data_IF_475723550694
#
_entry.id   IF_475723550694
#
_cell.length_a   1.000
_cell.length_b   1.000
_cell.length_c   1.000
_cell.angle_alpha   90.00
_cell.angle_beta   90.00
_cell.angle_gamma   90.00
#
_symmetry.space_group_name_H-M   'P 1'
#
loop_
_entity.id
_entity.type
_entity.pdbx_description
1 polymer ?
#
# COMPACT_ATOMS: atom_id res chain seq x y z
N UNK A 1 39.65 -13.11 -54.22
CA UNK A 1 38.40 -13.38 -54.97
C UNK A 1 37.17 -12.26 -54.87
N UNK A 2 36.58 -12.30 -56.18
CA UNK A 2 36.39 -10.56 -56.48
C UNK A 2 34.66 -10.11 -56.21
N UNK A 3 34.64 -8.87 -56.24
CA UNK A 3 34.56 -7.66 -56.72
C UNK A 3 33.53 -7.65 -57.50
N UNK A 4 32.91 -6.49 -57.81
CA UNK A 4 31.63 -5.71 -58.36
C UNK A 4 30.01 -6.43 -57.81
N UNK A 5 29.45 -5.25 -57.59
CA UNK A 5 29.42 -3.70 -58.18
C UNK A 5 27.95 -3.73 -59.36
N UNK A 6 26.88 -3.28 -59.35
CA UNK A 6 25.90 -2.67 -60.04
C UNK A 6 24.38 -2.80 -60.03
N UNK A 7 23.25 -1.90 -59.91
CA UNK A 7 22.66 -1.73 -61.11
C UNK A 7 20.49 -1.86 -60.70
N UNK A 8 20.12 -1.12 -60.33
CA UNK A 8 18.48 -0.84 -60.71
C UNK A 8 18.00 -1.67 -61.77
N UNK A 9 16.29 -1.78 -61.09
CA UNK A 9 15.31 -1.70 -62.17
C UNK A 9 14.03 -1.16 -61.60
N UNK A 10 13.50 0.10 -62.38
CA UNK A 10 12.29 0.33 -62.42
C UNK A 10 11.59 -0.81 -63.36
N UNK A 11 10.31 -0.90 -63.29
CA UNK A 11 9.47 -1.39 -64.67
C UNK A 11 7.78 -1.08 -64.06
N UNK A 12 7.39 -0.20 -64.51
CA UNK A 12 5.97 -0.34 -64.48
C UNK A 12 5.03 -1.07 -65.10
N UNK A 13 3.69 -1.26 -64.53
CA UNK A 13 2.93 -1.58 -65.22
C UNK A 13 2.09 -2.92 -65.57
N UNK A 14 0.93 -3.15 -65.39
CA UNK A 14 0.06 -3.88 -66.10
C UNK A 14 -1.68 -3.53 -64.63
N UNK A 15 -2.59 -2.86 -65.56
CA UNK A 15 -4.24 -2.94 -65.34
C UNK A 15 -4.71 -4.25 -65.64
N UNK A 16 -5.94 -4.80 -65.31
CA UNK A 16 -7.03 -4.79 -65.93
C UNK A 16 -8.13 -5.70 -65.09
N UNK A 17 -9.18 -4.99 -65.20
CA UNK A 17 -10.59 -5.10 -63.88
C UNK A 17 -11.60 -5.98 -64.49
N UNK A 18 -11.90 -6.63 -63.14
CA UNK A 18 -13.54 -6.75 -63.87
C UNK A 18 -14.68 -7.50 -62.00
N UNK A 19 -14.85 -6.48 -61.53
CA UNK A 19 -16.49 -6.45 -61.48
C UNK A 19 -17.00 -8.15 -60.64
N UNK A 20 -17.84 -8.56 -59.91
CA UNK A 20 -19.29 -7.52 -59.62
C UNK A 20 -19.31 -8.26 -57.74
N UNK A 21 -20.77 -7.75 -57.22
CA UNK A 21 -21.69 -7.60 -56.94
C UNK A 21 -22.34 -6.87 -55.54
N UNK A 22 -22.80 -5.62 -55.41
CA UNK A 22 -24.27 -5.68 -55.41
C UNK A 22 -24.78 -6.30 -54.26
N UNK A 23 -24.83 -5.15 -53.19
CA UNK A 23 -25.91 -4.27 -52.91
C UNK A 23 -27.42 -4.87 -52.47
N UNK A 24 -27.69 -4.67 -51.26
CA UNK A 24 -28.75 -4.10 -50.90
C UNK A 24 -29.19 -3.57 -49.63
N UNK A 25 -29.80 -2.26 -49.69
CA UNK A 25 -30.28 -0.86 -49.09
C UNK A 25 -30.53 -1.41 -47.34
N UNK A 26 -30.33 -1.03 -46.24
CA UNK A 26 -31.29 0.63 -46.36
C UNK A 26 -32.33 0.56 -45.48
N UNK A 27 -32.64 0.97 -44.21
CA UNK A 27 -32.07 2.28 -43.08
C UNK A 27 -32.57 2.28 -42.00
N UNK A 28 -32.06 2.22 -41.02
CA UNK A 28 -32.00 3.66 -40.04
C UNK A 28 -31.16 3.86 -39.13
N UNK A 29 -31.00 5.49 -39.07
CA UNK A 29 -31.01 6.33 -38.47
C UNK A 29 -29.67 6.71 -37.41
N UNK A 30 -28.81 7.29 -37.52
CA UNK A 30 -28.50 8.41 -36.98
C UNK A 30 -26.93 9.16 -37.62
N UNK A 31 -27.27 9.98 -38.19
CA UNK A 31 -25.84 10.95 -38.62
C UNK A 31 -25.53 11.89 -37.71
N UNK A 32 -24.00 11.51 -37.82
CA UNK A 32 -23.28 12.54 -37.22
C UNK A 32 -22.66 13.96 -38.67
N UNK A 33 -22.72 14.94 -37.79
CA UNK A 33 -22.32 15.66 -38.65
C UNK A 33 -22.21 17.50 -37.83
N UNK A 34 -20.83 18.15 -37.50
CA UNK A 34 -20.95 19.74 -37.44
C UNK A 34 -20.98 20.24 -38.02
N UNK A 35 -20.79 21.88 -37.78
CA UNK A 35 -20.51 22.80 -38.45
C UNK A 35 -20.12 24.02 -37.51
N UNK A 36 -18.99 24.82 -37.13
CA UNK A 36 -18.54 25.99 -38.37
C UNK A 36 -18.73 27.18 -37.37
N UNK A 37 -18.41 28.11 -37.17
CA UNK A 37 -18.01 29.59 -37.08
C UNK A 37 -16.41 30.08 -36.69
N UNK A 38 -15.42 30.37 -37.88
CA UNK A 38 -15.08 31.25 -38.94
C UNK A 38 -15.09 32.70 -37.66
N UNK A 39 -13.63 33.37 -37.61
CA UNK A 39 -13.36 34.83 -37.48
C UNK A 39 -12.03 34.87 -37.86
N UNK A 40 -12.19 35.66 -39.63
CA UNK A 40 -11.07 35.95 -40.17
C UNK A 40 -10.24 37.14 -39.60
N UNK A 41 -8.97 37.10 -39.88
CA UNK A 41 -7.87 38.63 -40.06
C UNK A 41 -7.01 37.99 -41.02
N UNK A 42 -6.36 38.58 -42.15
CA UNK A 42 -6.21 38.54 -43.55
C UNK A 42 -4.92 39.33 -43.12
N UNK A 43 -3.97 39.39 -43.67
CA UNK A 43 -2.14 40.03 -44.33
C UNK A 43 -0.90 39.22 -43.87
N UNK A 44 -0.53 38.61 -44.55
CA UNK A 44 0.16 39.22 -46.25
C UNK A 44 1.80 38.83 -45.61
N UNK A 45 1.82 38.16 -47.13
CA UNK A 45 3.63 37.90 -47.92
C UNK A 45 4.40 36.47 -47.00
N UNK A 46 4.66 35.66 -48.19
CA UNK A 46 5.84 34.81 -48.33
C UNK A 46 6.95 35.13 -48.32
N UNK A 47 8.19 34.14 -49.04
CA UNK A 47 8.45 33.07 -48.18
C UNK A 47 9.82 33.13 -48.15
N UNK A 48 10.84 32.65 -47.10
CA UNK A 48 12.28 32.02 -46.70
C UNK A 48 11.85 30.72 -46.25
N UNK A 49 12.64 29.87 -46.64
CA UNK A 49 13.03 28.49 -46.02
C UNK A 49 13.71 28.36 -45.09
N UNK A 50 13.73 27.62 -44.02
CA UNK A 50 14.42 26.97 -43.31
C UNK A 50 14.35 25.80 -42.86
N UNK A 51 14.17 24.47 -43.75
CA UNK A 51 13.86 23.22 -43.08
C UNK A 51 14.46 22.58 -41.48
N UNK A 52 13.97 22.53 -40.27
CA UNK A 52 14.53 22.03 -38.93
C UNK A 52 13.02 20.87 -38.43
N UNK A 53 13.31 19.47 -39.44
CA UNK A 53 12.13 19.00 -38.11
C UNK A 53 12.91 18.14 -37.39
N UNK A 54 13.03 19.12 -36.18
CA UNK A 54 12.88 18.66 -34.95
C UNK A 54 11.63 18.28 -34.27
N UNK A 55 11.83 16.75 -34.84
CA UNK A 55 10.83 15.72 -33.88
C UNK A 55 11.10 15.22 -32.77
N UNK A 56 10.08 16.51 -31.58
CA UNK A 56 10.02 16.46 -30.47
C UNK A 56 8.94 15.01 -30.54
N UNK A 57 9.68 14.28 -30.85
CA UNK A 57 8.75 12.84 -29.57
C UNK A 57 8.75 13.08 -28.01
N UNK A 58 7.37 13.59 -27.81
CA UNK A 58 7.00 14.04 -26.15
C UNK A 58 7.54 12.62 -25.99
N UNK A 59 8.65 13.06 -24.38
CA UNK A 59 9.24 12.12 -23.84
C UNK A 59 8.30 11.55 -22.62
N UNK A 60 7.26 10.56 -23.24
CA UNK A 60 6.68 9.78 -22.58
C UNK A 60 7.20 9.73 -21.17
N UNK A 61 6.64 10.38 -20.18
CA UNK A 61 7.29 10.21 -18.90
C UNK A 61 7.95 8.89 -17.87
N UNK A 62 9.45 9.01 -17.97
CA UNK A 62 10.01 7.73 -17.66
C UNK A 62 9.33 7.53 -16.13
N UNK A 63 9.15 6.03 -15.94
CA UNK A 63 8.58 5.75 -14.84
C UNK A 63 9.56 5.12 -13.97
N UNK A 64 9.50 5.79 -12.71
CA UNK A 64 10.68 5.84 -11.83
C UNK A 64 10.93 4.04 -11.39
N UNK A 65 11.59 3.41 -11.57
CA UNK A 65 12.58 2.09 -11.70
C UNK A 65 12.61 1.85 -10.16
N UNK A 66 13.63 2.91 -9.42
CA UNK A 66 13.59 2.25 -7.83
C UNK A 66 12.29 2.24 -7.23
N UNK A 67 11.17 3.30 -7.51
CA UNK A 67 10.03 2.89 -6.69
C UNK A 67 9.32 1.45 -7.31
N UNK A 68 9.34 1.28 -8.33
CA UNK A 68 8.79 -0.40 -8.65
C UNK A 68 9.28 -1.04 -7.59
N UNK A 69 11.27 -1.47 -7.93
CA UNK A 69 12.01 -2.83 -7.14
C UNK A 69 11.57 -2.35 -6.16
N UNK A 70 11.59 -1.25 -5.21
CA UNK A 70 11.20 -1.27 -3.45
C UNK A 70 10.19 -1.41 -3.28
N UNK A 71 8.72 -1.57 -3.80
CA UNK A 71 7.80 -2.35 -3.57
C UNK A 71 7.91 -3.83 -3.75
N UNK A 72 8.29 -4.58 -4.90
CA UNK A 72 8.59 -5.65 -5.03
C UNK A 72 9.50 -6.40 -3.97
N UNK A 73 10.80 -6.11 -3.91
CA UNK A 73 11.23 -6.59 -2.43
C UNK A 73 10.50 -6.17 -1.75
N UNK A 74 8.95 -5.45 -0.71
CA UNK A 74 8.47 -5.66 -0.14
C UNK A 74 7.75 -6.49 -0.28
N UNK A 75 6.77 -6.75 -1.72
CA UNK A 75 6.13 -7.78 -2.13
C UNK A 75 6.88 -8.95 -1.74
N UNK A 76 8.07 -9.25 -2.01
CA UNK A 76 8.75 -10.43 -1.87
C UNK A 76 9.18 -10.56 -0.59
N UNK A 77 9.10 -9.61 0.27
CA UNK A 77 9.64 -9.69 1.63
C UNK A 77 7.59 -10.20 2.51
N UNK A 78 6.67 -9.59 1.96
CA UNK A 78 5.36 -10.09 2.38
C UNK A 78 5.35 -11.95 1.76
N UNK A 79 5.35 -12.04 1.19
CA UNK A 79 5.53 -13.62 0.78
C UNK A 79 6.29 -14.92 1.15
N UNK A 80 7.17 -13.81 1.92
CA UNK A 80 8.35 -14.92 2.66
C UNK A 80 7.59 -14.60 3.76
N UNK A 81 7.77 -13.81 4.54
CA UNK A 81 6.94 -13.58 6.28
C UNK A 81 5.98 -14.95 6.16
N UNK A 82 5.05 -14.71 5.18
CA UNK A 82 3.95 -14.93 4.90
C UNK A 82 3.66 -16.94 5.23
N UNK A 83 4.66 -17.35 4.20
CA UNK A 83 4.94 -19.02 4.21
C UNK A 83 5.98 -19.10 4.94
N UNK A 84 7.00 -18.38 5.35
CA UNK A 84 8.59 -19.18 6.37
C UNK A 84 8.04 -18.62 7.48
N UNK A 85 7.86 -17.59 7.76
CA UNK A 85 7.80 -17.08 9.14
C UNK A 85 6.98 -18.16 10.44
N UNK A 86 6.74 -18.79 10.07
CA UNK A 86 6.05 -20.35 10.80
C UNK A 86 7.16 -21.03 11.32
N UNK A 87 8.21 -21.34 10.68
CA UNK A 87 8.95 -21.46 10.76
C UNK A 87 10.42 -21.11 11.44
N UNK A 88 10.28 -19.68 11.17
CA UNK A 88 11.81 -19.54 11.27
C UNK A 88 11.25 -17.81 12.42
N UNK A 89 11.24 -17.83 13.81
CA UNK A 89 10.74 -16.79 14.34
C UNK A 89 11.15 -15.63 14.48
N UNK A 90 12.38 -15.25 14.07
CA UNK A 90 12.98 -13.97 13.73
C UNK A 90 12.03 -13.49 12.28
N UNK A 91 11.66 -14.23 11.83
CA UNK A 91 10.97 -13.58 10.43
C UNK A 91 9.21 -13.35 10.60
N UNK A 92 9.19 -13.99 11.73
CA UNK A 92 7.64 -14.04 12.66
C UNK A 92 7.42 -12.35 12.89
N UNK A 93 6.11 -12.02 13.20
CA UNK A 93 5.79 -11.08 13.64
C UNK A 93 6.02 -10.98 15.13
N UNK A 94 6.73 -9.64 15.99
CA UNK A 94 6.78 -9.71 17.67
C UNK A 94 5.11 -9.81 17.92
N UNK A 95 5.13 -10.37 19.30
CA UNK A 95 4.02 -11.02 19.54
C UNK A 95 2.88 -8.91 20.40
N UNK A 96 3.48 -8.34 20.99
CA UNK A 96 3.50 -7.18 20.65
C UNK A 96 4.19 -5.50 21.17
N UNK A 97 5.52 -6.13 22.12
CA UNK A 97 6.50 -5.11 21.77
C UNK A 97 7.82 -5.58 21.08
N UNK A 98 8.33 -4.54 20.14
CA UNK A 98 9.53 -4.61 19.68
C UNK A 98 8.95 -4.93 17.75
N UNK A 99 10.25 -5.19 17.23
CA UNK A 99 9.88 -5.20 15.81
C UNK A 99 10.85 -6.54 15.41
N UNK A 100 10.13 -7.16 14.16
CA UNK A 100 10.77 -8.21 13.40
C UNK A 100 10.63 -7.48 11.93
N UNK A 101 11.30 -8.66 11.31
CA UNK A 101 11.67 -8.15 9.66
C UNK A 101 9.97 -8.10 9.10
N UNK A 102 9.25 -9.06 9.87
CA UNK A 102 8.19 -8.83 9.03
C UNK A 102 7.27 -7.73 9.19
N UNK A 103 7.91 -6.70 10.12
CA UNK A 103 6.50 -5.92 10.71
C UNK A 103 7.09 -4.59 10.12
N UNK A 104 8.40 -4.67 9.33
CA UNK A 104 8.70 -3.26 8.15
C UNK A 104 7.40 -3.36 7.02
N UNK A 105 7.30 -4.67 6.44
CA UNK A 105 6.29 -4.93 4.98
C UNK A 105 5.16 -3.77 5.32
N UNK A 106 3.98 -3.79 5.93
CA UNK A 106 3.02 -2.73 5.93
C UNK A 106 3.62 -1.43 5.95
N UNK A 107 4.50 -0.67 6.78
CA UNK A 107 4.99 0.76 6.97
C UNK A 107 5.51 0.67 5.37
N UNK A 108 6.67 0.01 5.09
CA UNK A 108 6.93 -0.09 3.40
C UNK A 108 5.90 0.29 2.36
N UNK A 109 5.14 -0.31 2.40
CA UNK A 109 3.84 -0.04 1.58
C UNK A 109 3.10 1.34 1.54
N UNK A 110 2.96 1.61 2.70
CA UNK A 110 2.52 2.76 3.20
C UNK A 110 3.50 4.18 2.71
N UNK A 111 4.71 3.78 2.86
CA UNK A 111 5.51 5.17 2.81
C UNK A 111 5.66 4.97 1.11
N UNK A 112 6.16 3.97 0.71
CA UNK A 112 6.37 4.17 -0.88
C UNK A 112 4.65 4.50 -1.79
N UNK A 113 3.57 4.54 -1.27
CA UNK A 113 2.60 4.88 -1.36
C UNK A 113 2.37 6.19 -1.85
N UNK A 114 3.26 6.94 -0.16
CA UNK A 114 3.56 8.12 -0.37
C UNK A 114 4.44 8.47 -1.73
N UNK A 115 5.15 8.49 -1.81
CA UNK A 115 6.73 8.57 -2.39
C UNK A 115 5.96 8.47 -4.16
N UNK A 116 4.52 7.56 -4.56
CA UNK A 116 4.66 7.77 -5.59
C UNK A 116 3.08 8.82 -5.62
N UNK A 117 2.48 9.08 -4.68
CA UNK A 117 1.64 10.30 -4.40
C UNK A 117 2.37 11.49 -5.18
N UNK A 118 3.62 12.01 -4.45
CA UNK A 118 3.81 13.01 -4.93
C UNK A 118 4.13 13.37 -6.14
N UNK A 119 4.73 11.53 -7.06
CA UNK A 119 4.90 11.82 -8.39
C UNK A 119 3.72 12.31 -9.20
N UNK A 120 2.31 11.39 -8.87
CA UNK A 120 1.35 11.20 -9.41
C UNK A 120 0.50 12.69 -9.37
N UNK A 121 0.79 13.50 -8.40
CA UNK A 121 0.39 14.72 -8.39
C UNK A 121 1.17 16.02 -8.55
N UNK A 122 2.29 15.73 -9.06
CA UNK A 122 3.33 16.99 -9.52
C UNK A 122 2.48 18.23 -9.96
N UNK A 123 1.44 17.99 -10.50
CA UNK A 123 1.23 18.85 -12.06
C UNK A 123 -0.42 18.51 -11.78
N UNK A 124 -1.43 19.45 -10.71
CA UNK A 124 -2.50 19.49 -10.93
C UNK A 124 -3.42 20.48 -11.50
N UNK A 125 -4.02 20.12 -12.57
CA UNK A 125 -4.97 21.06 -13.32
C UNK A 125 -5.72 21.31 -12.71
N UNK A 126 -6.68 20.40 -12.42
CA UNK A 126 -8.34 20.36 -11.83
C UNK A 126 -8.00 19.76 -10.32
N UNK A 127 -8.28 20.51 -9.37
CA UNK A 127 -8.66 20.13 -8.24
C UNK A 127 -9.32 19.11 -7.95
N UNK A 128 -10.82 19.15 -8.03
CA UNK A 128 -12.24 18.86 -8.15
C UNK A 128 -12.05 17.40 -9.11
N UNK A 129 -11.75 17.09 -10.23
CA UNK A 129 -11.50 15.97 -11.05
C UNK A 129 -10.36 15.19 -10.23
N UNK A 130 -9.01 15.70 -9.47
CA UNK A 130 -8.04 14.96 -9.24
C UNK A 130 -8.77 14.20 -7.58
N UNK A 131 -9.51 14.71 -7.33
CA UNK A 131 -10.17 14.84 -6.05
C UNK A 131 -11.09 13.47 -6.30
N UNK A 132 -11.75 13.22 -7.19
CA UNK A 132 -12.87 12.44 -7.54
C UNK A 132 -12.44 11.05 -7.93
N UNK A 133 -11.31 11.14 -8.57
CA UNK A 133 -10.27 9.79 -9.47
C UNK A 133 -9.43 9.34 -7.71
N UNK A 134 -9.29 10.13 -6.67
CA UNK A 134 -8.39 9.85 -5.63
C UNK A 134 -9.41 9.31 -4.74
N UNK A 135 -10.79 9.62 -4.73
CA UNK A 135 -11.89 9.21 -3.93
C UNK A 135 -12.33 7.66 -4.28
N UNK A 136 -12.81 7.68 -5.84
CA UNK A 136 -12.97 6.20 -7.01
C UNK A 136 -12.16 5.53 -6.36
N UNK A 137 -10.37 6.03 -6.59
CA UNK A 137 -9.80 4.86 -6.44
C UNK A 137 -9.60 3.89 -4.55
N UNK A 138 -9.84 5.01 -3.88
CA UNK A 138 -9.65 4.69 -2.21
C UNK A 138 -11.12 3.68 -2.40
N UNK A 139 -12.03 4.25 -2.65
CA UNK A 139 -13.15 3.38 -2.62
C UNK A 139 -13.21 1.88 -3.29
N UNK A 140 -12.85 1.37 -4.25
CA UNK A 140 -12.19 0.58 -5.23
C UNK A 140 -11.07 -0.41 -4.56
N UNK A 141 -10.37 0.25 -3.54
CA UNK A 141 -9.05 -0.89 -2.71
C UNK A 141 -10.33 -0.72 -1.68
N UNK A 142 -11.05 -0.66 -0.70
CA UNK A 142 -12.01 -0.72 0.38
C UNK A 142 -12.41 -1.75 0.25
N UNK A 143 -13.55 -1.59 -0.68
CA UNK A 143 -14.31 -2.55 -1.05
C UNK A 143 -14.01 -3.41 -1.91
N UNK A 144 -12.73 -3.94 -2.31
CA UNK A 144 -11.49 -5.37 -2.90
C UNK A 144 -11.69 -5.47 -0.92
N UNK A 145 -10.81 -4.64 -0.70
CA UNK A 145 -9.99 -5.37 0.81
C UNK A 145 -11.16 -5.98 1.56
N UNK A 146 -12.40 -5.43 2.07
CA UNK A 146 -13.81 -6.03 2.58
C UNK A 146 -14.21 -7.07 1.74
N UNK A 147 -13.74 -7.60 0.55
CA UNK A 147 -14.66 -8.51 0.21
C UNK A 147 -13.37 -9.78 0.53
N UNK A 148 -12.19 -9.58 0.45
CA UNK A 148 -11.14 -10.07 0.58
C UNK A 148 -11.11 -10.32 2.15
N UNK A 149 -10.90 -9.80 2.93
CA UNK A 149 -10.86 -10.13 4.08
C UNK A 149 -12.29 -10.54 4.72
N UNK A 150 -13.48 -10.32 4.60
CA UNK A 150 -15.22 -10.56 5.04
C UNK A 150 -15.68 -11.66 4.68
N UNK A 151 -14.67 -12.98 4.69
CA UNK A 151 -15.28 -14.05 4.81
C UNK A 151 -15.15 -15.07 3.45
N UNK A 152 -15.28 -14.58 2.29
CA UNK A 152 -15.66 -15.09 1.19
C UNK A 152 -14.03 -16.55 1.07
N UNK A 153 -13.24 -16.67 2.05
CA UNK A 153 -12.05 -17.37 1.86
C UNK A 153 -11.28 -18.34 3.43
N UNK A 154 -12.43 -17.50 4.72
CA UNK A 154 -11.99 -17.83 5.73
C UNK A 154 -12.96 -19.18 6.01
N UNK A 155 -12.02 -20.27 5.93
CA UNK A 155 -12.88 -21.52 6.37
C UNK A 155 -12.81 -22.94 6.04
N UNK A 156 -11.15 -22.78 5.43
CA UNK A 156 -10.67 -24.40 4.83
C UNK A 156 -11.39 -26.06 5.52
N UNK A 157 -11.63 -25.61 6.49
CA UNK A 157 -11.80 -26.84 7.62
C UNK A 157 -13.80 -26.77 7.70
N UNK A 158 -14.95 -25.82 6.97
CA UNK A 158 -16.17 -25.71 7.19
C UNK A 158 -16.79 -25.45 6.11
N UNK A 159 -17.24 -26.64 5.07
CA UNK A 159 -18.21 -26.51 4.01
C UNK A 159 -19.55 -25.58 3.87
N UNK A 160 -19.56 -24.32 4.78
CA UNK A 160 -20.22 -23.32 5.02
C UNK A 160 -19.96 -22.31 4.09
N UNK A 161 -19.68 -22.57 2.39
CA UNK A 161 -19.79 -21.25 1.90
C UNK A 161 -20.51 -19.84 1.99
N UNK A 162 -20.25 -19.14 2.40
CA UNK A 162 -20.73 -17.93 2.66
C UNK A 162 -20.02 -16.46 3.79
N UNK A 163 -20.83 -15.26 3.43
CA UNK A 163 -20.03 -13.98 4.29
C UNK A 163 -21.02 -13.61 5.50
N UNK A 164 -20.95 -13.83 6.81
CA UNK A 164 -21.16 -13.80 7.68
C UNK A 164 -20.96 -12.37 7.82
N UNK A 165 -22.30 -11.42 7.49
CA UNK A 165 -21.97 -9.59 7.50
C UNK A 165 -22.11 -9.33 9.39
N UNK A 166 -22.78 -9.86 10.44
CA UNK A 166 -22.60 -9.52 11.52
C UNK A 166 -21.24 -9.99 12.40
N UNK A 167 -20.70 -11.25 11.73
CA UNK A 167 -19.02 -11.06 12.21
C UNK A 167 -17.77 -10.73 10.88
N UNK A 168 -18.43 -9.77 9.87
CA UNK A 168 -17.52 -9.67 8.99
C UNK A 168 -16.69 -8.21 9.25
N UNK A 169 -15.09 -8.79 9.28
CA UNK A 169 -13.70 -7.73 9.63
C UNK A 169 -13.84 -6.43 8.75
N UNK A 170 -14.12 -5.12 9.72
CA UNK A 170 -14.30 -3.72 8.88
C UNK A 170 -13.37 -3.32 8.24
N UNK A 171 -11.89 -3.64 8.99
CA UNK A 171 -10.71 -2.51 9.12
C UNK A 171 -9.95 -4.05 8.65
N UNK A 172 -9.06 -3.60 7.62
CA UNK A 172 -7.36 -4.77 7.57
C UNK A 172 -6.80 -3.58 6.69
N UNK A 173 -5.75 -4.26 5.82
CA UNK A 173 -4.52 -3.93 5.41
C UNK A 173 -5.07 -3.03 4.20
N UNK A 174 -6.19 -3.67 3.08
CA UNK A 174 -6.17 -2.71 2.14
C UNK A 174 -7.13 -1.58 2.21
N UNK A 175 -8.18 -1.62 3.59
CA UNK A 175 -8.87 -0.40 3.89
C UNK A 175 -7.46 0.54 4.44
N UNK A 176 -7.17 0.21 5.42
CA UNK A 176 -6.19 0.91 6.12
C UNK A 176 -5.15 1.78 4.73
N UNK A 177 -4.55 0.97 3.87
CA UNK A 177 -4.12 1.77 3.02
C UNK A 177 -4.83 2.38 2.05
N UNK A 178 -6.35 2.34 1.74
CA UNK A 178 -7.15 3.02 1.35
C UNK A 178 -7.53 4.52 1.91
N UNK A 179 -7.52 4.48 2.86
CA UNK A 179 -7.80 5.93 4.07
C UNK A 179 -6.24 6.46 4.12
N UNK A 180 -5.28 5.63 4.03
CA UNK A 180 -3.59 6.66 4.13
C UNK A 180 -3.57 7.69 2.74
N UNK A 181 -3.80 6.75 1.69
CA UNK A 181 -3.66 6.82 0.35
C UNK A 181 -4.58 8.56 0.02
N UNK A 182 -6.02 7.91 0.54
CA UNK A 182 -7.07 9.26 0.52
C UNK A 182 -6.70 10.44 1.12
N UNK A 183 -6.55 10.28 2.24
CA UNK A 183 -6.05 11.35 3.12
C UNK A 183 -4.53 12.13 2.29
N UNK A 184 -3.60 11.19 2.64
CA UNK A 184 -2.37 12.29 1.98
C UNK A 184 -3.16 12.83 0.16
N UNK A 185 -3.66 11.96 -0.28
CA UNK A 185 -4.09 12.44 -1.72
C UNK A 185 -4.35 14.03 -1.82
N UNK A 186 -5.68 14.10 -0.76
CA UNK A 186 -6.40 15.21 -0.67
C UNK A 186 -5.23 15.76 0.00
N UNK A 187 -4.39 15.89 0.64
CA UNK A 187 -3.48 16.51 1.21
C UNK A 187 -2.66 17.53 0.08
N UNK A 188 -1.99 16.35 -0.52
CA UNK A 188 -1.31 16.75 -1.95
C UNK A 188 -2.24 17.71 -2.83
N UNK A 189 -2.95 17.66 -3.08
CA UNK A 189 -3.72 18.19 -3.81
C UNK A 189 -4.13 19.66 -3.60
N UNK A 190 -5.22 19.98 -1.96
CA UNK A 190 -5.64 20.88 -1.49
C UNK A 190 -4.11 22.14 -0.66
N UNK A 191 -2.92 21.44 -0.69
CA UNK A 191 -1.93 21.95 0.57
C UNK A 191 -1.35 22.29 -0.27
N UNK A 192 -0.79 21.91 -1.69
CA UNK A 192 0.15 22.21 -2.21
C UNK A 192 0.16 23.54 -2.80
N UNK A 193 1.36 24.47 -2.74
CA UNK A 193 1.36 25.83 -3.34
C UNK A 193 2.17 25.81 -4.28
N UNK A 194 1.94 26.97 -4.82
CA UNK A 194 2.91 27.16 -6.42
C UNK A 194 4.21 28.06 -5.60
N UNK A 195 4.91 27.96 -6.15
CA UNK A 195 6.61 28.42 -5.87
C UNK A 195 7.47 27.69 -6.39
N UNK A 196 9.26 28.38 -6.69
CA UNK A 196 10.21 27.36 -7.05
C UNK A 196 11.21 26.85 -5.89
N UNK A 197 11.88 26.29 -6.22
CA UNK A 197 12.51 25.12 -5.10
C UNK A 197 13.79 25.72 -5.81
N UNK A 198 14.30 26.01 -4.79
CA UNK A 198 16.25 26.05 -5.00
C UNK A 198 17.00 25.14 -4.17
N UNK A 199 16.21 25.07 -2.67
CA UNK A 199 16.95 24.76 -2.04
C UNK A 199 16.32 23.54 -0.88
N UNK A 200 16.65 22.51 -0.29
CA UNK A 200 15.94 21.52 1.19
C UNK A 200 15.43 23.29 1.86
N UNK A 201 15.58 23.88 2.28
CA UNK A 201 14.80 25.24 2.83
C UNK A 201 13.86 25.41 2.61
N UNK A 202 13.83 25.87 1.31
CA UNK A 202 12.47 26.18 0.45
C UNK A 202 11.52 25.19 0.25
N UNK A 203 12.06 23.74 -0.06
CA UNK A 203 11.02 22.76 0.12
C UNK A 203 10.45 22.48 0.89
N UNK A 204 10.74 22.81 1.72
CA UNK A 204 10.33 22.40 3.56
C UNK A 204 9.64 23.60 4.05
N UNK A 205 9.69 24.75 3.61
CA UNK A 205 9.11 26.22 3.47
C UNK A 205 7.69 25.80 2.86
N UNK A 206 8.11 25.26 1.76
CA UNK A 206 6.97 24.82 0.63
C UNK A 206 5.48 24.02 1.18
N UNK A 207 6.21 23.16 1.55
CA UNK A 207 5.91 22.50 2.10
C UNK A 207 5.11 21.59 3.59
N UNK A 208 5.39 22.91 3.89
CA UNK A 208 5.28 22.78 5.86
C UNK A 208 3.88 22.59 6.19
N UNK A 209 2.50 23.26 5.62
CA UNK A 209 1.41 22.58 5.63
C UNK A 209 0.87 21.58 5.98
N UNK A 210 1.75 20.66 4.92
CA UNK A 210 1.21 18.94 5.41
C UNK A 210 2.80 18.59 6.51
N UNK A 211 3.43 19.06 6.51
CA UNK A 211 4.08 18.73 7.65
C UNK A 211 3.62 18.89 9.58
N UNK A 212 2.74 20.52 9.08
CA UNK A 212 1.95 20.81 10.20
C UNK A 212 0.71 19.53 10.34
N UNK A 213 -0.07 19.44 9.23
CA UNK A 213 -0.94 18.68 9.20
C UNK A 213 -0.47 16.79 9.90
N UNK A 214 0.86 16.57 9.38
CA UNK A 214 1.56 15.44 10.22
C UNK A 214 2.03 15.16 11.46
N UNK A 215 2.24 16.39 12.31
CA UNK A 215 1.83 16.82 13.53
C UNK A 215 1.06 17.11 14.11
N UNK A 216 -0.05 17.72 13.97
CA UNK A 216 -1.56 17.51 14.63
C UNK A 216 -1.95 16.24 14.75
N UNK A 217 -1.79 15.36 13.57
CA UNK A 217 -1.76 13.84 13.45
C UNK A 217 -1.73 12.98 14.45
N UNK A 218 -0.17 13.47 14.46
CA UNK A 218 0.46 12.52 15.37
C UNK A 218 0.14 13.38 16.78
N UNK A 219 -0.29 14.50 16.80
CA UNK A 219 -0.23 14.95 18.48
C UNK A 219 -1.99 14.32 18.73
N UNK A 220 -2.91 14.82 17.99
CA UNK A 220 -4.17 13.76 18.53
C UNK A 220 -4.06 12.46 18.82
N UNK A 221 -3.36 11.30 18.31
CA UNK A 221 -2.90 10.16 17.93
C UNK A 221 -2.16 10.18 19.94
N UNK A 222 -1.26 11.00 19.85
CA UNK A 222 -0.51 10.66 21.39
C UNK A 222 -1.71 10.82 22.48
N UNK A 223 -2.24 12.17 22.58
CA UNK A 223 -3.53 12.96 23.15
C UNK A 223 -4.54 11.19 23.23
N UNK A 224 -5.11 10.91 22.02
CA UNK A 224 -5.85 9.57 22.19
C UNK A 224 -5.39 8.45 23.28
N UNK A 225 -4.22 7.87 22.60
CA UNK A 225 -3.75 6.89 23.06
C UNK A 225 -3.39 7.30 24.55
N UNK A 226 -2.62 8.54 25.36
CA UNK A 226 -2.38 8.36 27.09
C UNK A 226 -3.80 9.31 27.44
N UNK A 227 -4.25 9.98 27.41
CA UNK A 227 -5.30 10.64 27.74
C UNK A 227 -6.49 9.90 28.48
N UNK A 228 -7.08 9.42 27.46
CA UNK A 228 -8.46 8.37 27.14
C UNK A 228 -8.49 7.76 28.41
N UNK A 229 -9.45 7.24 29.00
CA UNK A 229 -9.72 6.12 29.94
C UNK A 229 -10.42 5.11 29.50
N UNK A 230 -9.72 4.20 29.96
CA UNK A 230 -10.11 2.57 29.38
C UNK A 230 -11.23 1.86 30.00
N UNK A 231 -12.05 1.79 30.08
CA UNK A 231 -13.37 1.42 31.49
C UNK A 231 -12.79 0.17 31.29
N UNK A 232 -13.64 -0.82 32.54
CA UNK A 232 -13.70 -2.51 31.96
C UNK A 232 -14.73 -2.66 30.98
N UNK A 233 -14.77 -4.23 30.25
CA UNK A 233 -15.30 -4.37 29.05
C UNK A 233 -15.46 -5.85 29.25
N UNK A 234 -16.25 -6.29 28.88
CA UNK A 234 -16.46 -7.78 28.41
C UNK A 234 -16.54 -8.21 26.81
N UNK A 235 -16.26 -9.73 26.72
CA UNK A 235 -16.54 -10.85 25.47
C UNK A 235 -17.15 -11.66 25.67
N UNK A 236 -17.72 -11.88 24.72
CA UNK A 236 -18.26 -13.57 24.48
C UNK A 236 -17.44 -14.47 23.88
N UNK A 237 -17.24 -15.70 24.30
CA UNK A 237 -16.63 -17.03 23.46
C UNK A 237 -17.92 -17.60 23.20
N UNK A 238 -18.07 -18.19 21.95
CA UNK A 238 -18.40 -19.13 21.70
C UNK A 238 -18.48 -20.53 22.29
N UNK A 239 -19.07 -21.08 22.96
CA UNK A 239 -19.06 -22.51 23.64
C UNK A 239 -19.70 -23.59 22.42
N UNK A 240 -19.33 -24.76 22.01
CA UNK A 240 -19.54 -25.68 20.88
C UNK A 240 -21.56 -26.22 21.55
N UNK A 241 -21.17 -26.20 22.75
CA UNK A 241 -22.48 -27.03 23.80
C UNK A 241 -23.13 -26.51 24.70
N UNK A 242 -23.00 -24.73 24.84
CA UNK A 242 -23.32 -24.34 26.19
C UNK A 242 -23.77 -23.10 25.43
N UNK A 243 -24.30 -22.35 26.83
CA UNK A 243 -24.63 -20.87 26.72
C UNK A 243 -23.08 -20.19 26.40
N UNK A 244 -23.07 -18.76 25.09
CA UNK A 244 -21.13 -18.44 25.17
C UNK A 244 -20.85 -18.06 26.74
N UNK A 245 -19.69 -18.00 26.39
CA UNK A 245 -19.10 -17.68 28.66
C UNK A 245 -18.66 -16.21 28.42
N UNK A 246 -19.57 -15.40 28.85
CA UNK A 246 -18.72 -13.93 29.06
C UNK A 246 -17.81 -14.02 29.80
N UNK A 247 -16.48 -13.26 29.42
CA UNK A 247 -15.24 -13.02 30.12
C UNK A 247 -15.22 -11.20 30.46
N UNK A 248 -14.71 -10.84 31.66
CA UNK A 248 -14.62 -9.49 32.22
C UNK A 248 -13.33 -9.30 32.15
N UNK A 249 -12.62 -7.71 31.36
CA UNK A 249 -11.44 -7.30 31.82
C UNK A 249 -11.43 -6.39 32.29
N UNK A 250 -10.95 -6.54 33.34
CA UNK A 250 -10.39 -5.19 34.39
C UNK A 250 -9.48 -4.46 34.00
N UNK A 251 -9.57 -3.25 33.62
CA UNK A 251 -8.90 -1.72 33.25
C UNK A 251 -8.90 -1.03 34.11
N UNK A 252 -9.95 -0.11 34.24
CA UNK A 252 -9.91 1.09 34.86
C UNK A 252 -8.78 2.23 35.03
N UNK A 253 -7.95 2.06 33.86
CA UNK A 253 -6.91 2.71 33.97
C UNK A 253 -6.74 4.32 32.59
N UNK A 254 -5.86 4.87 32.28
CA UNK A 254 -5.41 5.77 31.37
C UNK A 254 -3.94 5.42 30.92
N UNK A 255 -3.66 5.37 29.71
CA UNK A 255 -2.15 5.24 29.18
C UNK A 255 -1.93 4.07 28.78
N UNK A 256 -2.73 3.12 28.88
CA UNK A 256 -1.63 1.64 28.87
C UNK A 256 -1.59 1.55 27.65
N UNK A 257 -0.67 0.85 27.52
CA UNK A 257 0.12 0.27 26.06
C UNK A 257 -0.16 -1.04 25.99
N UNK A 258 -0.84 -1.47 27.32
CA UNK A 258 -0.32 -3.28 26.87
C UNK A 258 -2.00 -3.69 26.12
N UNK A 259 -1.58 -5.16 25.91
CA UNK A 259 -3.12 -5.78 24.97
C UNK A 259 -4.74 -5.49 25.59
N UNK A 260 -4.69 -5.38 26.78
CA UNK A 260 -6.15 -5.75 27.17
C UNK A 260 -6.79 -4.11 27.50
N UNK A 261 -6.00 -2.99 27.89
CA UNK A 261 -6.43 -1.94 28.38
C UNK A 261 -6.11 -1.09 27.97
N UNK A 262 -5.70 -0.88 26.28
CA UNK A 262 -5.04 0.32 25.28
C UNK A 262 -6.50 1.20 24.56
N UNK A 263 -6.12 2.24 24.44
CA UNK A 263 -7.09 3.35 23.63
C UNK A 263 -7.50 3.27 22.84
N UNK A 264 -6.13 2.28 21.64
CA UNK A 264 -6.73 1.88 20.16
C UNK A 264 -7.61 0.45 20.30
N UNK A 265 -7.45 -0.23 21.13
CA UNK A 265 -8.53 -1.23 20.93
C UNK A 265 -9.80 -0.85 21.69
N UNK A 266 -9.65 0.03 22.40
CA UNK A 266 -11.05 0.44 23.23
C UNK A 266 -12.25 1.50 22.32
N UNK A 267 -11.65 2.15 21.38
CA UNK A 267 -12.01 2.82 20.06
C UNK A 267 -12.28 1.48 19.14
N UNK A 268 -11.14 1.00 18.92
CA UNK A 268 -12.06 -0.19 18.01
C UNK A 268 -13.28 -1.25 18.20
N UNK A 269 -13.23 -1.24 20.11
CA UNK A 269 -14.54 -2.44 20.28
C UNK A 269 -16.20 -1.70 20.02
N UNK A 270 -15.53 0.04 20.30
CA UNK A 270 -16.78 1.09 20.15
C UNK A 270 -17.44 1.13 19.11
N UNK A 271 -16.76 1.24 18.30
CA UNK A 271 -16.92 1.76 17.10
C UNK A 271 -17.21 0.74 16.48
N UNK A 272 -16.04 0.03 16.08
CA UNK A 272 -16.26 -1.29 14.59
C UNK A 272 -17.58 -2.21 15.77
N UNK A 273 -17.68 -2.27 16.75
CA UNK A 273 -17.86 -3.48 17.32
C UNK A 273 -16.66 -5.05 17.75
N UNK A 274 -17.71 -5.39 18.55
CA UNK A 274 -16.24 -6.74 19.19
C UNK A 274 -16.58 -7.94 17.87
N UNK A 275 -17.64 -8.15 17.45
CA UNK A 275 -17.69 -9.08 16.52
C UNK A 275 -16.79 -9.12 15.18
N UNK A 276 -16.83 -7.20 14.43
CA UNK A 276 -16.07 -7.26 13.83
C UNK A 276 -14.80 -7.22 13.48
N UNK A 277 -13.89 -7.10 14.76
CA UNK A 277 -12.08 -7.24 15.27
C UNK A 277 -11.56 -8.62 15.05
N UNK A 278 -10.12 -8.44 14.00
CA UNK A 278 -9.76 -9.69 14.14
C UNK A 278 -9.60 -11.20 15.12
N UNK A 279 -9.77 -11.70 15.17
CA UNK A 279 -10.21 -12.88 15.87
C UNK A 279 -8.90 -13.44 16.59
N UNK A 280 -7.93 -13.64 15.53
CA UNK A 280 -6.78 -14.29 16.43
C UNK A 280 -5.28 -13.27 16.61
N UNK A 281 -5.92 -12.49 17.51
CA UNK A 281 -4.74 -11.20 17.41
C UNK A 281 -2.75 -12.03 17.94
N UNK A 282 -1.37 -11.32 17.21
CA UNK A 282 -0.60 -11.86 17.62
C UNK A 282 -0.22 -11.93 18.93
N UNK A 283 -0.64 -11.30 20.00
CA UNK A 283 -0.16 -11.32 21.15
C UNK A 283 -1.27 -12.23 21.98
N UNK A 284 -1.00 -13.33 21.55
CA UNK A 284 -1.87 -14.77 22.00
C UNK A 284 -0.30 -15.44 22.06
N UNK A 285 0.63 -14.97 21.11
CA UNK A 285 1.71 -15.61 21.81
C UNK A 285 2.78 -15.35 22.61
N UNK A 286 2.05 -14.53 23.59
CA UNK A 286 2.90 -13.55 24.96
C UNK A 286 2.81 -14.54 24.90
N UNK A 287 4.04 -14.54 26.25
CA UNK A 287 4.31 -15.44 27.65
C UNK A 287 3.13 -15.15 28.59
N UNK A 288 2.34 -14.35 28.24
CA UNK A 288 0.45 -14.39 29.31
C UNK A 288 -0.33 -15.46 28.41
N UNK A 289 -0.21 -15.86 27.62
CA UNK A 289 -1.56 -16.31 26.73
C UNK A 289 -0.91 -17.86 25.92
N UNK A 290 0.57 -17.97 26.05
CA UNK A 290 1.26 -19.14 25.77
C UNK A 290 2.25 -19.74 26.34
N UNK A 291 1.26 -20.76 26.29
CA UNK A 291 3.02 -21.48 27.21
C UNK A 291 4.41 -21.98 26.36
N UNK A 292 3.95 -21.63 24.80
CA UNK A 292 5.04 -22.25 23.90
C UNK A 292 5.84 -20.82 23.31
N UNK A 293 5.36 -19.33 24.15
CA UNK A 293 6.10 -18.21 23.87
C UNK A 293 7.29 -18.26 23.27
N UNK A 294 7.75 -17.64 21.91
CA UNK A 294 7.26 -16.87 21.23
C UNK A 294 5.97 -17.23 20.18
N UNK A 295 5.51 -18.47 20.12
CA UNK A 295 5.18 -19.79 19.06
C UNK A 295 3.73 -19.78 19.98
N UNK A 296 2.49 -20.19 18.69
CA UNK A 296 1.63 -20.39 19.75
C UNK A 296 0.97 -21.74 20.28
N UNK A 297 0.74 -21.76 20.72
CA UNK A 297 0.57 -23.00 22.04
C UNK A 297 -0.23 -22.60 23.35
N UNK A 298 -0.76 -23.95 24.02
CA UNK A 298 -2.33 -23.86 24.48
C UNK A 298 -1.83 -22.18 26.05
N UNK A 299 -3.21 -22.04 26.26
CA UNK A 299 -2.82 -21.28 27.78
C UNK A 299 -2.58 -21.63 28.89
N UNK A 300 -1.32 -20.91 29.47
CA UNK A 300 -1.45 -20.94 31.06
C UNK A 300 -2.58 -21.52 31.69
N UNK A 301 -2.04 -22.25 32.90
CA UNK A 301 -3.27 -22.14 33.84
C UNK A 301 -3.34 -20.43 34.57
N UNK A 302 -3.03 -19.88 34.47
CA UNK A 302 -2.53 -18.55 35.01
C UNK A 302 -2.86 -17.25 34.00
N UNK A 303 -3.28 -17.66 33.03
CA UNK A 303 -3.63 -17.13 31.76
C UNK A 303 -4.62 -15.99 32.04
N UNK A 304 -4.10 -14.45 31.40
CA UNK A 304 -4.59 -13.23 32.19
C UNK A 304 -6.56 -13.55 31.14
N UNK A 305 -7.93 -12.44 31.44
CA UNK A 305 -8.97 -12.81 31.28
C UNK A 305 -8.93 -12.58 29.21
N UNK A 306 -8.04 -11.29 29.27
CA UNK A 306 -7.89 -10.85 27.68
C UNK A 306 -6.92 -11.39 26.79
N UNK A 307 -6.83 -12.99 27.25
CA UNK A 307 -6.08 -14.02 26.01
C UNK A 307 -6.49 -13.96 24.82
N UNK A 308 -7.70 -14.31 25.20
CA UNK A 308 -8.71 -14.96 24.13
C UNK A 308 -9.51 -13.77 23.26
N UNK A 309 -9.14 -12.32 23.82
CA UNK A 309 -10.04 -11.04 23.31
C UNK A 309 -9.51 -11.28 21.79
N UNK A 310 -10.84 -10.17 21.06
CA UNK A 310 -10.53 -9.83 19.80
C UNK A 310 -9.57 -9.00 19.75
N UNK A 311 -8.59 -8.46 18.66
CA UNK A 311 -8.04 -7.21 18.91
C UNK A 311 -7.43 -6.73 16.94
N UNK A 312 -7.95 -5.58 16.64
CA UNK A 312 -7.58 -5.40 15.09
C UNK A 312 -6.39 -4.29 15.03
N UNK A 313 -5.19 -5.06 14.75
CA UNK A 313 -4.27 -3.94 14.64
C UNK A 313 -4.10 -3.44 13.55
N UNK A 314 -5.08 -3.64 12.56
CA UNK A 314 -5.63 -2.77 11.42
C UNK A 314 -6.50 -1.55 11.71
N UNK A 315 -7.03 -1.22 13.05
CA UNK A 315 -8.20 -0.40 13.51
C UNK A 315 -7.98 0.71 12.90
N UNK A 316 -8.71 1.94 13.59
CA UNK A 316 -9.05 3.19 13.16
C UNK A 316 -7.82 4.36 13.53
N UNK A 317 -7.70 4.25 14.91
CA UNK A 317 -6.61 5.12 15.66
C UNK A 317 -5.16 4.68 15.27
N UNK A 318 -4.91 3.73 15.35
CA UNK A 318 -3.87 3.31 14.84
C UNK A 318 -3.42 3.99 12.97
N UNK A 319 -4.60 3.47 12.19
CA UNK A 319 -5.01 4.18 11.00
C UNK A 319 -4.37 5.63 10.57
N UNK A 320 -4.35 6.63 11.83
CA UNK A 320 -3.87 8.02 11.58
C UNK A 320 -2.54 8.02 11.64
N UNK A 321 -1.66 6.78 12.28
CA UNK A 321 -0.31 6.56 12.12
C UNK A 321 -0.09 6.24 10.71
N UNK A 322 -0.36 5.41 10.51
CA UNK A 322 -0.53 4.86 9.15
C UNK A 322 -0.83 6.03 7.89
N UNK A 323 -1.72 7.21 8.36
CA UNK A 323 -1.39 8.70 7.52
C UNK A 323 -0.50 9.53 7.44
N UNK A 324 0.22 9.30 8.90
CA UNK A 324 1.99 9.79 9.18
C UNK A 324 2.86 9.49 8.63
N UNK A 325 3.38 8.26 8.21
CA UNK A 325 4.15 7.49 7.84
C UNK A 325 3.75 7.57 5.72
N UNK A 326 3.03 7.59 5.84
CA UNK A 326 2.33 8.17 3.89
C UNK A 326 2.54 9.59 3.86
N UNK A 327 2.47 10.09 4.37
CA UNK A 327 2.83 11.42 4.82
C UNK A 327 4.45 12.04 4.64
N UNK A 328 5.13 11.11 5.10
CA UNK A 328 6.84 10.78 5.26
C UNK A 328 7.16 10.40 4.00
N UNK A 329 6.18 9.59 3.43
CA UNK A 329 6.48 9.36 2.06
C UNK A 329 6.68 10.06 1.29
N UNK A 330 5.50 10.70 1.25
CA UNK A 330 5.22 11.93 0.26
C UNK A 330 6.42 13.21 0.17
N UNK A 331 6.75 13.51 1.34
CA UNK A 331 7.99 14.67 1.10
C UNK A 331 9.24 13.63 0.20
N UNK A 332 9.60 12.06 0.71
CA UNK A 332 10.40 11.94 -0.66
C UNK A 332 10.23 11.91 -1.82
N UNK A 333 8.63 11.94 -1.98
CA UNK A 333 8.48 12.19 -3.88
C UNK A 333 8.51 13.42 -4.21
N UNK A 334 8.55 14.64 -2.86
CA UNK A 334 8.37 15.82 -3.49
C UNK A 334 9.60 16.38 -4.04
N UNK A 335 10.87 15.40 -2.73
CA UNK A 335 12.67 15.91 -3.19
C UNK A 335 12.69 15.19 -5.16
N UNK A 336 11.80 14.20 -5.15
CA UNK A 336 12.28 13.75 -6.93
C UNK A 336 11.84 14.41 -7.63
N UNK A 337 10.49 15.03 -7.04
CA UNK A 337 10.10 16.03 -8.13
C UNK A 337 11.01 17.77 -8.52
N UNK A 338 11.17 18.19 -7.88
CA UNK A 338 12.30 19.28 -7.21
C UNK A 338 13.75 19.47 -7.58
N UNK A 339 14.23 18.24 -6.76
CA UNK A 339 16.24 18.63 -6.84
C UNK A 339 16.26 17.09 -8.46
N UNK A 340 16.77 17.97 -9.21
CA UNK A 340 17.27 17.57 -10.38
C UNK A 340 18.65 16.20 -9.99
N UNK A 341 19.80 16.80 -9.56
CA UNK A 341 20.72 16.17 -9.26
C UNK A 341 20.18 15.47 -8.28
N UNK A 342 21.38 14.37 -8.65
CA UNK A 342 21.26 13.08 -7.51
C UNK A 342 22.00 13.00 -6.18
N UNK A 343 22.86 14.06 -5.58
CA UNK A 343 23.25 13.78 -4.52
C UNK A 343 22.74 14.87 -3.92
N UNK A 344 22.35 15.71 -4.44
CA UNK A 344 20.83 16.39 -3.16
C UNK A 344 20.16 15.67 -3.13
N UNK A 345 19.01 15.18 -4.20
CA UNK A 345 18.15 13.73 -3.69
C UNK A 345 18.51 13.01 -2.48
N UNK A 346 19.76 12.85 -2.46
CA UNK A 346 20.12 11.82 -1.29
C UNK A 346 20.56 12.34 -0.28
N UNK A 347 21.04 13.21 0.10
CA UNK A 347 21.11 13.95 1.08
C UNK A 347 19.89 14.06 1.48
N UNK A 348 18.81 14.96 1.04
CA UNK A 348 17.65 15.16 1.65
C UNK A 348 16.58 14.20 2.01
N UNK A 349 17.41 12.48 1.63
CA UNK A 349 16.50 11.96 2.07
C UNK A 349 17.54 10.95 3.14
N UNK A 350 18.58 10.78 2.96
CA UNK A 350 19.49 10.49 3.99
C UNK A 350 19.34 11.49 5.46
N UNK A 351 19.56 12.62 5.39
CA UNK A 351 19.19 13.45 6.64
C UNK A 351 17.81 12.85 7.50
N UNK A 352 16.89 13.62 6.80
CA UNK A 352 15.69 13.26 8.03
C UNK A 352 15.22 11.47 7.92
N UNK A 353 15.86 10.57 7.54
CA UNK A 353 15.92 9.36 7.66
C UNK A 353 16.33 8.99 9.00
N UNK A 354 17.69 9.31 9.35
CA UNK A 354 18.50 9.08 10.45
C UNK A 354 18.56 9.99 11.73
N UNK A 355 17.75 11.32 11.22
CA UNK A 355 16.60 12.15 12.44
C UNK A 355 15.91 10.88 12.77
N UNK A 356 14.68 10.43 12.15
CA UNK A 356 13.75 9.28 11.98
C UNK A 356 13.90 8.04 13.15
N UNK A 357 14.94 7.85 12.40
CA UNK A 357 15.84 6.54 13.40
C UNK A 357 16.28 6.97 14.63
N UNK A 358 17.24 7.56 14.71
CA UNK A 358 17.68 8.63 16.25
C UNK A 358 16.76 9.05 17.06
N UNK A 359 15.02 9.54 16.58
CA UNK A 359 14.21 9.73 16.96
C UNK A 359 13.37 8.56 17.75
N UNK A 360 13.25 7.61 16.91
CA UNK A 360 12.50 5.80 17.24
C UNK A 360 13.41 5.55 18.33
N UNK A 361 14.60 5.25 18.68
CA UNK A 361 15.15 4.83 19.56
C UNK A 361 15.15 5.56 20.84
N UNK A 362 15.31 6.75 20.54
CA UNK A 362 15.38 7.69 21.66
C UNK A 362 14.12 7.50 22.24
N UNK A 363 12.65 7.53 21.41
CA UNK A 363 11.03 7.21 21.83
C UNK A 363 11.10 6.28 22.79
N UNK A 364 12.16 4.75 21.95
CA UNK A 364 11.88 3.52 22.81
C UNK A 364 12.31 3.52 24.41
N UNK A 365 13.49 4.22 24.00
CA UNK A 365 14.00 4.34 25.34
C UNK A 365 13.63 5.09 26.61
N UNK A 366 12.81 5.87 26.15
CA UNK A 366 12.05 6.83 27.22
C UNK A 366 10.94 6.17 27.33
N UNK A 367 10.43 4.52 26.88
CA UNK A 367 9.46 4.44 27.44
C UNK A 367 8.43 4.03 26.34
N UNK A 368 8.15 4.84 25.34
CA UNK A 368 7.38 4.77 23.67
C UNK A 368 8.05 3.43 23.28
N UNK A 369 7.58 2.41 23.64
CA UNK A 369 7.96 0.89 22.98
C UNK A 369 7.77 1.20 21.64
N UNK A 370 8.36 0.34 20.94
CA UNK A 370 7.80 -0.05 18.82
C UNK A 370 6.84 -0.88 18.83
N UNK A 371 5.71 -0.37 19.05
CA UNK A 371 4.40 -1.14 19.04
C UNK A 371 4.34 -1.33 17.86
N UNK A 372 3.55 -2.53 16.65
CA UNK A 372 3.38 -2.86 15.45
C UNK A 372 1.65 -2.68 15.45
N UNK A 373 1.02 -3.19 16.45
CA UNK A 373 -0.17 -3.64 16.76
C UNK A 373 -0.91 -2.17 17.28
N UNK A 374 -0.54 -1.13 17.80
CA UNK A 374 -0.98 0.06 18.42
C UNK A 374 -0.58 1.49 17.10
N UNK A 375 0.53 0.45 16.26
CA UNK A 375 1.18 1.79 15.44
C UNK A 375 1.38 2.83 16.37
N UNK A 376 2.66 2.72 17.07
CA UNK A 376 3.36 3.57 18.53
C UNK A 376 4.29 4.55 17.51
N UNK A 377 4.46 5.81 17.66
CA UNK A 377 5.01 7.01 17.32
C UNK A 377 6.87 6.76 17.18
N UNK A 378 7.04 5.69 17.73
CA UNK A 378 8.38 4.85 17.74
C UNK A 378 8.67 4.00 16.67
N UNK A 379 7.45 3.34 16.89
CA UNK A 379 7.52 2.42 15.28
C UNK A 379 7.08 2.83 14.08
N UNK A 380 6.38 4.05 13.88
CA UNK A 380 6.34 5.17 13.09
C UNK A 380 7.78 5.92 12.24
N UNK A 381 8.40 5.60 13.57
CA UNK A 381 9.76 6.94 13.10
C UNK A 381 10.42 6.21 12.69
N UNK A 382 10.29 4.59 13.29
CA UNK A 382 12.23 3.30 12.60
C UNK A 382 11.39 3.15 11.18
N UNK A 383 10.22 2.82 11.27
CA UNK A 383 10.06 2.08 10.26
C UNK A 383 10.03 2.69 8.78
N UNK A 384 9.41 4.49 9.23
CA UNK A 384 9.77 5.25 7.69
C UNK A 384 11.00 5.65 7.79
N UNK A 385 12.00 5.77 8.80
CA UNK A 385 13.72 6.05 8.19
C UNK A 385 14.33 4.96 8.08
N UNK A 386 13.89 3.76 8.28
CA UNK A 386 14.48 2.69 7.64
C UNK A 386 14.36 2.60 6.24
N UNK A 387 12.61 2.62 5.82
CA UNK A 387 12.39 3.29 4.45
C UNK A 387 12.81 3.97 3.47
N UNK A 388 13.19 4.77 4.40
CA UNK A 388 13.64 6.07 3.71
C UNK A 388 15.44 5.71 3.38
N UNK A 389 16.21 5.07 4.08
CA UNK A 389 17.62 4.46 3.74
C UNK A 389 17.77 3.76 3.13
N UNK A 390 16.60 2.49 3.15
CA UNK A 390 16.91 1.45 2.29
C UNK A 390 16.13 1.84 1.05
N UNK A 391 15.02 3.01 0.29
CA UNK A 391 14.85 3.72 -0.86
C UNK A 391 15.98 4.48 -1.23
N UNK A 392 16.55 5.05 -0.57
CA UNK A 392 17.98 6.16 -0.99
C UNK A 392 19.18 4.73 -1.72
N UNK A 393 18.74 3.77 -0.99
CA UNK A 393 20.10 2.72 -1.57
C UNK A 393 20.02 2.24 -2.85
N UNK A 394 18.21 1.90 -2.85
CA UNK A 394 17.59 1.28 -3.98
C UNK A 394 17.86 2.16 -5.37
N UNK A 395 17.14 3.69 -4.81
CA UNK A 395 17.27 4.33 -5.91
C UNK A 395 19.20 4.38 -6.63
N UNK A 396 20.17 4.80 -5.63
CA UNK A 396 21.76 4.73 -6.13
C UNK A 396 21.97 3.45 -6.91
N UNK A 397 21.18 2.37 -6.63
CA UNK A 397 21.82 0.93 -7.16
C UNK A 397 21.23 1.03 -8.26
N UNK A 398 20.01 1.29 -8.34
CA UNK A 398 19.26 1.50 -10.10
C UNK A 398 19.38 2.64 -10.63
N UNK A 399 18.82 3.60 -10.54
CA UNK A 399 18.47 4.89 -11.04
C UNK A 399 19.56 5.24 -11.34
N UNK A 400 21.01 5.56 -10.37
CA UNK A 400 22.15 6.25 -10.92
C UNK A 400 23.21 5.34 -11.50
N UNK A 401 23.67 4.00 -10.95
CA UNK A 401 24.70 2.95 -11.49
C UNK A 401 23.96 1.87 -12.60
N UNK A 402 22.42 2.30 -12.41
CA UNK A 402 21.83 1.60 -14.00
C UNK A 402 21.98 0.00 -13.84
N UNK A 403 21.82 -0.69 -12.44
CA UNK A 403 22.05 -2.11 -12.41
C UNK A 403 20.49 -2.47 -12.29
N UNK A 404 20.34 -2.67 -13.50
CA UNK A 404 18.66 -3.34 -13.56
C UNK A 404 18.68 -4.48 -13.67
N UNK A 405 19.32 -5.14 -14.36
CA UNK A 405 19.19 -7.03 -14.53
C UNK A 405 19.11 -7.72 -13.53
N UNK A 406 19.19 -7.90 -12.37
CA UNK A 406 19.24 -8.36 -11.28
C UNK A 406 17.63 -8.11 -10.53
N UNK A 407 17.30 -6.73 -10.76
CA UNK A 407 16.34 -5.79 -10.12
C UNK A 407 15.23 -6.16 -11.04
N UNK A 408 15.18 -6.97 -12.31
CA UNK A 408 13.67 -6.92 -13.18
C UNK A 408 13.00 -7.92 -12.50
N UNK A 409 13.40 -9.28 -11.49
CA UNK A 409 12.62 -9.65 -10.83
C UNK A 409 11.47 -8.48 -9.85
N UNK A 410 12.42 -8.01 -9.18
CA UNK A 410 11.94 -6.87 -8.04
C UNK A 410 11.03 -6.05 -8.71
N UNK A 411 10.87 -4.98 -9.65
CA UNK A 411 10.96 -4.32 -10.79
C UNK A 411 8.68 -5.03 -11.21
N UNK A 412 8.90 -6.06 -11.61
CA UNK A 412 8.37 -6.84 -12.03
C UNK A 412 7.15 -7.40 -11.10
N UNK A 413 7.58 -7.75 -10.03
CA UNK A 413 6.85 -7.51 -8.68
C UNK A 413 6.40 -6.55 -8.39
N UNK A 414 6.75 -5.67 -8.31
CA UNK A 414 6.28 -4.21 -8.07
C UNK A 414 4.97 -3.74 -8.63
N UNK A 415 5.33 -3.84 -9.97
CA UNK A 415 4.29 -3.43 -11.23
C UNK A 415 2.54 -4.66 -10.83
N UNK A 416 3.05 -5.89 -10.47
CA UNK A 416 1.65 -6.31 -9.84
C UNK A 416 1.64 -6.83 -9.00
N UNK A 417 1.83 -5.77 -7.72
CA UNK A 417 2.11 -5.95 -6.69
C UNK A 417 0.89 -6.69 -5.93
N UNK A 418 -0.15 -5.66 -6.10
CA UNK A 418 -1.92 -5.60 -6.00
C UNK A 418 -2.28 -7.42 -6.40
N UNK A 419 -1.89 -7.71 -7.09
CA UNK A 419 -2.42 -9.24 -7.81
C UNK A 419 -1.31 -10.08 -6.73
N UNK A 420 -0.37 -10.07 -6.86
CA UNK A 420 0.41 -10.89 -5.60
C UNK A 420 -0.34 -10.87 -4.58
N UNK A 421 -0.42 -9.60 -4.14
CA UNK A 421 -1.27 -9.53 -2.78
C UNK A 421 -2.55 -10.68 -2.61
N UNK A 422 -3.49 -10.12 -3.62
CA UNK A 422 -4.79 -10.72 -3.72
C UNK A 422 -4.38 -12.46 -3.96
N UNK A 423 -3.36 -13.17 -4.83
CA UNK A 423 -3.12 -14.53 -5.45
C UNK A 423 -2.78 -15.05 -3.84
N UNK A 424 -1.80 -14.41 -3.58
CA UNK A 424 -0.35 -15.43 -2.52
C UNK A 424 -1.22 -14.92 -1.51
N UNK A 425 -1.11 -13.78 -0.73
CA UNK A 425 -1.48 -13.69 0.99
C UNK A 425 -2.78 -13.38 1.20
N UNK A 426 -4.01 -13.51 0.21
CA UNK A 426 -5.38 -13.62 0.30
C UNK A 426 -5.21 -15.47 0.43
N UNK A 427 -4.58 -15.99 0.02
CA UNK A 427 -4.70 -17.33 0.13
C UNK A 427 -5.27 -18.23 -1.15
N UNK A 428 -5.90 -17.18 -2.19
CA UNK A 428 -6.76 -17.32 -3.27
C UNK A 428 -5.83 -18.74 -4.21
N UNK A 429 -4.98 -18.44 -4.13
CA UNK A 429 -3.94 -19.08 -5.30
C UNK A 429 -3.33 -20.79 -4.84
N UNK A 430 -3.46 -21.14 -3.12
CA UNK A 430 -3.66 -22.46 -2.71
C UNK A 430 -4.99 -23.06 -2.28
N UNK A 431 -6.01 -22.18 -2.24
CA UNK A 431 -7.41 -22.16 -2.67
C UNK A 431 -7.45 -22.60 -3.71
N UNK A 432 -6.98 -22.02 -5.27
CA UNK A 432 -7.17 -22.66 -6.23
C UNK A 432 -6.81 -24.12 -6.54
N UNK A 433 -5.26 -24.25 -6.41
CA UNK A 433 -4.44 -25.26 -6.33
C UNK A 433 -5.07 -26.31 -5.81
N UNK A 434 -5.07 -26.51 -4.05
CA UNK A 434 -5.59 -27.52 -3.31
C UNK A 434 -7.36 -27.31 -3.52
N UNK A 435 -8.35 -26.83 -4.14
CA UNK A 435 -9.34 -26.60 -3.47
C UNK A 435 -10.34 -27.45 -4.70
N UNK A 436 -9.38 -27.77 -5.82
CA UNK A 436 -9.79 -28.46 -7.08
C UNK A 436 -9.38 -29.75 -7.02
N UNK A 437 -10.13 -30.72 -6.54
CA UNK A 437 -9.69 -32.49 -6.45
C UNK A 437 -10.73 -33.36 -6.75
N UNK A 438 -9.95 -34.44 -7.09
CA UNK A 438 -10.86 -35.80 -7.70
C UNK A 438 -11.56 -36.74 -7.01
N UNK A 439 -12.62 -36.47 -6.77
CA UNK A 439 -13.31 -37.40 -5.68
C UNK A 439 -13.23 -37.34 -4.26
N UNK A 440 -11.47 -37.70 -3.72
CA UNK A 440 -11.25 -36.99 -2.49
C UNK A 440 -10.42 -36.13 -2.03
N UNK A 441 -10.69 -35.32 -1.45
CA UNK A 441 -9.81 -33.74 -0.80
C UNK A 441 -7.98 -34.46 -1.24
N UNK A 442 -7.94 -35.41 -1.07
CA UNK A 442 -6.06 -35.66 -1.07
C UNK A 442 -5.96 -36.18 -2.52
N UNK A 443 -6.70 -35.99 -3.47
CA UNK A 443 -6.39 -35.79 -5.01
C UNK A 443 -6.41 -34.95 -5.16
N UNK A 444 -5.99 -33.70 -5.02
CA UNK A 444 -5.94 -32.29 -5.62
C UNK A 444 -4.79 -32.42 -6.49
N UNK A 445 -5.10 -31.02 -7.07
CA UNK A 445 -3.87 -30.34 -8.49
C UNK A 445 -2.40 -30.85 -7.84
N UNK A 446 -1.93 -30.72 -6.88
CA UNK A 446 -0.65 -31.17 -6.62
C UNK A 446 -0.52 -32.92 -6.67
N UNK A 447 -1.02 -33.72 -6.07
CA UNK A 447 -0.77 -34.84 -6.53
C UNK A 447 -1.02 -35.29 -7.54
N UNK A 448 -1.72 -34.82 -8.94
CA UNK A 448 -2.12 -35.04 -10.08
C UNK A 448 -0.53 -34.32 -10.79
N UNK A 449 -0.08 -33.22 -10.32
CA UNK A 449 1.26 -32.69 -10.51
C UNK A 449 2.75 -33.60 -9.91
N UNK A 450 2.43 -34.77 -8.97
CA UNK A 450 3.56 -35.68 -9.05
C UNK A 450 4.35 -34.49 -7.57
N UNK A 451 3.80 -33.79 -6.63
CA UNK A 451 4.58 -32.82 -5.67
C UNK A 451 3.76 -32.99 -4.65
#
# INVERSE_FOLDING_TARGET
MGMYELISGDSRGIADPNKNLLAIDGDDGLPQKGDIESGKMVTGSSPIAASGRDTASARKGQRLVSLDVFRGITVALMVVVDDAGAFVPAINHSPWDGVTIADFVMPFFLFIVGVALGLAYKRVSDRAAATKKAVLRALKLAILGVILQGGYFHGIHNLTYGVDIMSMRWMGVLQRIAIAYLSVAICEIWLSSDGDVDSGYSLLRRYIFQLFVGLILTTIYMAFLYVLYVPDWEYEIPEAASSPKTISVKCGVRGDTGPACNAVGMIDRKILGIQHLYKSPVYERTKQCSINSPDNGPLPPDAPSWCQAPFDPEGLLSSIMAVVTCLIGLQFGHVIVHFEDHKDRIFQWMIPSSILLALAFSLDYFGLHMNKALYSLSYACVTAGAAGILFAGIYVLVDVYGFRRPTYAMEWMGMHALMIYILVACNILPVLIQGFYWGEPQNNLLKVLGI
#
